data_IF_950904444104
#
_entry.id   IF_950904444104
#
_cell.length_a   1.000
_cell.length_b   1.000
_cell.length_c   1.000
_cell.angle_alpha   90.00
_cell.angle_beta   90.00
_cell.angle_gamma   90.00
#
_symmetry.space_group_name_H-M   'P 1'
#
loop_
_entity.id
_entity.type
_entity.pdbx_description
1 polymer ?
#
# COMPACT_ATOMS: atom_id res chain seq x y z
N UNK A 1 -25.86 -48.39 5.73
CA UNK A 1 -26.26 -47.00 6.91
C UNK A 1 -24.79 -46.87 7.75
N UNK A 2 -23.94 -48.00 8.08
CA UNK A 2 -22.50 -47.31 8.65
C UNK A 2 -22.12 -46.11 8.02
N UNK A 3 -21.77 -46.35 6.49
CA UNK A 3 -20.69 -45.49 6.03
C UNK A 3 -21.42 -44.05 5.54
N UNK A 4 -22.78 -43.49 5.34
CA UNK A 4 -23.36 -42.86 5.52
C UNK A 4 -23.50 -41.88 7.14
N UNK A 5 -23.70 -42.48 7.79
CA UNK A 5 -23.19 -41.85 8.93
C UNK A 5 -21.60 -41.84 9.41
N UNK A 6 -20.85 -42.47 9.18
CA UNK A 6 -19.36 -41.93 8.72
C UNK A 6 -19.28 -40.62 8.09
N UNK A 7 -19.73 -40.58 6.69
CA UNK A 7 -19.79 -39.76 6.08
C UNK A 7 -20.20 -38.36 6.41
N UNK A 8 -21.37 -38.43 7.09
CA UNK A 8 -21.60 -37.04 7.63
C UNK A 8 -21.12 -36.88 8.46
N UNK A 9 -20.47 -37.91 9.42
CA UNK A 9 -19.31 -37.14 10.99
C UNK A 9 -18.40 -36.25 10.64
N UNK A 10 -17.94 -36.53 9.37
CA UNK A 10 -17.00 -36.27 8.71
C UNK A 10 -17.23 -34.52 8.11
N UNK A 11 -18.16 -34.75 7.05
CA UNK A 11 -18.97 -33.67 6.73
C UNK A 11 -19.30 -32.80 8.27
N UNK A 12 -19.32 -32.96 9.19
CA UNK A 12 -19.43 -31.80 10.09
C UNK A 12 -18.23 -31.74 10.83
N UNK A 13 -17.30 -32.31 10.82
CA UNK A 13 -15.91 -32.40 11.70
C UNK A 13 -15.22 -30.88 10.97
N UNK A 14 -15.24 -31.06 9.41
CA UNK A 14 -15.26 -30.41 8.43
C UNK A 14 -15.37 -28.76 8.70
N UNK A 15 -16.77 -28.68 8.81
CA UNK A 15 -17.64 -27.75 8.88
C UNK A 15 -17.22 -27.27 10.03
N UNK A 16 -16.75 -27.80 11.36
CA UNK A 16 -16.44 -27.26 12.38
C UNK A 16 -15.56 -26.97 12.63
N UNK A 17 -14.19 -27.31 12.64
CA UNK A 17 -13.28 -27.10 11.75
C UNK A 17 -12.89 -25.65 11.38
N UNK A 18 -13.62 -25.49 9.73
CA UNK A 18 -13.33 -24.71 8.94
C UNK A 18 -13.90 -23.12 9.58
N UNK A 19 -15.04 -23.33 10.22
CA UNK A 19 -15.34 -22.50 11.26
C UNK A 19 -14.69 -21.99 12.16
N UNK A 20 -13.81 -22.77 12.91
CA UNK A 20 -12.72 -22.67 13.87
C UNK A 20 -12.06 -22.01 13.17
N UNK A 21 -11.28 -22.05 12.44
CA UNK A 21 -10.50 -21.23 11.28
C UNK A 21 -10.47 -20.23 10.91
N UNK A 22 -12.11 -19.97 11.02
CA UNK A 22 -12.47 -18.34 10.56
C UNK A 22 -12.40 -17.49 12.17
N UNK A 23 -12.93 -18.19 12.71
CA UNK A 23 -13.00 -17.22 14.17
C UNK A 23 -11.51 -17.27 14.47
N UNK A 24 -10.49 -17.80 14.02
CA UNK A 24 -9.28 -17.66 14.94
C UNK A 24 -8.77 -16.67 13.71
N UNK A 25 -9.08 -16.61 12.67
CA UNK A 25 -8.86 -15.79 11.39
C UNK A 25 -9.26 -13.78 11.86
N UNK A 26 -10.52 -14.47 12.01
CA UNK A 26 -11.17 -12.94 12.33
C UNK A 26 -10.50 -12.31 13.72
N UNK A 27 -10.13 -13.39 14.88
CA UNK A 27 -9.56 -12.50 15.93
C UNK A 27 -8.65 -12.00 15.55
N UNK A 28 -7.64 -12.74 14.37
CA UNK A 28 -6.23 -12.02 14.05
C UNK A 28 -6.33 -10.93 13.30
N UNK A 29 -7.24 -10.79 12.57
CA UNK A 29 -7.64 -9.68 11.13
C UNK A 29 -7.87 -8.63 12.12
N UNK A 30 -8.62 -8.77 13.40
CA UNK A 30 -8.73 -7.76 14.33
C UNK A 30 -7.60 -7.09 15.18
N UNK A 31 -6.78 -7.78 15.71
CA UNK A 31 -5.45 -7.25 16.53
C UNK A 31 -5.00 -6.60 15.07
N UNK A 32 -4.34 -7.17 14.01
CA UNK A 32 -3.87 -6.56 12.81
C UNK A 32 -4.45 -5.31 12.84
N UNK A 33 -5.79 -5.20 13.02
CA UNK A 33 -6.35 -3.65 12.37
C UNK A 33 -6.46 -2.66 13.39
N UNK A 34 -5.55 -3.31 14.92
CA UNK A 34 -5.83 -2.18 16.28
C UNK A 34 -4.39 -1.94 16.13
N UNK A 35 -3.27 -2.74 16.36
CA UNK A 35 -1.91 -2.68 15.86
C UNK A 35 -1.28 -1.85 14.73
N UNK A 36 -1.52 -2.36 14.21
CA UNK A 36 -1.18 -2.36 12.16
C UNK A 36 0.03 -3.15 12.23
N UNK A 37 0.64 -2.35 11.33
CA UNK A 37 2.40 -3.13 11.06
C UNK A 37 3.64 -2.30 12.04
N UNK A 38 3.20 -2.73 13.54
CA UNK A 38 4.22 -2.77 14.32
C UNK A 38 5.32 -3.29 14.48
N UNK A 39 6.62 -3.29 14.11
CA UNK A 39 7.56 -4.28 14.26
C UNK A 39 7.88 -4.08 15.72
N UNK A 40 7.19 -4.33 16.50
CA UNK A 40 7.40 -4.75 18.54
C UNK A 40 7.02 -6.13 18.55
N UNK A 41 7.40 -6.48 19.31
CA UNK A 41 6.40 -7.50 20.71
C UNK A 41 5.44 -7.94 20.23
N UNK A 42 4.79 -9.08 19.48
CA UNK A 42 3.14 -9.51 19.11
C UNK A 42 2.47 -9.50 20.88
N UNK A 43 1.51 -8.94 20.62
CA UNK A 43 0.76 -8.68 22.32
C UNK A 43 0.74 -9.66 22.31
N UNK A 44 0.32 -10.22 24.00
CA UNK A 44 -0.02 -11.26 24.51
C UNK A 44 -0.84 -12.21 23.79
N UNK A 45 -1.87 -11.04 23.54
CA UNK A 45 -3.66 -11.42 22.76
C UNK A 45 -3.17 -12.36 21.59
N UNK A 46 -2.38 -12.31 20.57
CA UNK A 46 -1.45 -12.93 19.13
C UNK A 46 -0.98 -14.00 19.59
N UNK A 47 -0.01 -14.04 20.72
CA UNK A 47 0.52 -14.95 21.08
C UNK A 47 0.11 -16.25 21.70
N UNK A 48 -1.29 -16.18 22.39
CA UNK A 48 -1.97 -16.83 23.26
C UNK A 48 -3.10 -17.87 22.11
N UNK A 49 -3.44 -17.20 20.87
CA UNK A 49 -4.29 -17.85 19.93
C UNK A 49 -3.34 -18.47 18.96
N UNK A 50 -1.88 -18.13 18.80
CA UNK A 50 -0.60 -18.88 17.94
C UNK A 50 -0.45 -20.06 18.75
N UNK A 51 -0.84 -20.21 20.36
CA UNK A 51 -0.52 -21.73 20.64
C UNK A 51 -1.46 -22.07 20.36
N UNK A 52 -3.38 -22.08 19.52
CA UNK A 52 -4.20 -22.80 19.76
C UNK A 52 -3.97 -24.30 18.87
N UNK A 53 -4.17 -25.06 18.84
CA UNK A 53 -3.91 -26.53 18.55
C UNK A 53 -3.63 -26.66 16.78
N UNK A 54 -5.07 -26.25 16.97
CA UNK A 54 -5.22 -25.76 14.96
C UNK A 54 -4.32 -25.22 14.32
N UNK A 55 -3.38 -24.18 15.02
CA UNK A 55 -2.32 -23.29 14.13
C UNK A 55 -0.81 -24.07 14.94
N UNK A 56 -0.99 -25.42 15.14
CA UNK A 56 0.70 -26.46 15.29
C UNK A 56 1.12 -26.58 13.80
N UNK A 57 0.06 -27.28 13.06
CA UNK A 57 0.23 -27.59 11.76
C UNK A 57 -0.59 -27.47 10.99
N UNK A 58 0.14 -27.22 9.42
CA UNK A 58 -1.00 -27.48 8.08
C UNK A 58 -2.53 -28.33 8.43
N UNK A 59 -1.55 -29.87 8.69
CA UNK A 59 -2.21 -30.82 8.74
C UNK A 59 -3.44 -31.27 9.27
N UNK A 60 -3.87 -29.87 10.21
CA UNK A 60 -4.71 -30.27 11.30
C UNK A 60 -5.82 -29.16 10.43
N UNK A 61 -5.43 -28.59 9.40
CA UNK A 61 -6.16 -27.52 8.25
C UNK A 61 -6.76 -28.69 7.47
N UNK A 62 -7.82 -29.41 7.34
CA UNK A 62 -8.80 -30.73 6.89
C UNK A 62 -9.41 -29.99 5.50
N UNK A 63 -9.72 -28.89 5.09
CA UNK A 63 -10.35 -28.30 3.82
C UNK A 63 -9.60 -27.20 3.64
N UNK A 64 -9.94 -26.91 2.05
CA UNK A 64 -9.46 -26.07 1.22
C UNK A 64 -9.21 -24.54 1.76
N UNK A 65 -10.53 -24.30 2.32
CA UNK A 65 -11.27 -23.13 3.69
C UNK A 65 -10.17 -22.63 4.96
N UNK A 66 -9.59 -23.79 5.13
CA UNK A 66 -9.07 -24.13 6.50
C UNK A 66 -8.10 -23.96 6.39
N UNK A 67 -7.13 -24.19 5.28
CA UNK A 67 -5.76 -24.25 4.71
C UNK A 67 -5.79 -22.40 4.50
N UNK A 68 -6.27 -21.81 3.68
CA UNK A 68 -6.37 -20.58 3.36
C UNK A 68 -6.44 -19.59 4.88
N UNK A 69 -7.23 -20.09 5.32
CA UNK A 69 -7.24 -19.38 6.90
C UNK A 69 -5.58 -19.33 7.90
N UNK A 70 -5.66 -20.67 7.59
CA UNK A 70 -4.42 -20.98 8.44
C UNK A 70 -3.03 -19.84 7.80
N UNK A 71 -3.18 -20.24 6.84
CA UNK A 71 -2.32 -19.20 6.33
C UNK A 71 -2.23 -17.97 6.10
N UNK A 72 -3.66 -17.31 6.29
CA UNK A 72 -3.63 -15.82 6.24
C UNK A 72 -2.93 -15.44 7.84
N UNK A 73 -3.55 -16.29 8.72
CA UNK A 73 -3.00 -16.22 10.05
C UNK A 73 -1.61 -16.01 10.52
N UNK A 74 -0.64 -17.05 9.57
CA UNK A 74 0.71 -17.30 9.65
C UNK A 74 1.26 -15.74 9.37
N UNK A 75 0.79 -15.19 8.06
CA UNK A 75 0.81 -14.31 7.31
C UNK A 75 0.81 -13.03 8.26
N UNK A 76 -0.99 -12.59 9.35
CA UNK A 76 -0.46 -11.28 9.83
C UNK A 76 0.24 -12.01 10.76
N UNK A 77 0.70 -12.76 11.31
CA UNK A 77 1.27 -13.28 12.51
C UNK A 77 3.03 -12.96 12.20
N UNK A 78 3.36 -13.22 11.67
CA UNK A 78 4.51 -12.71 11.16
C UNK A 78 4.91 -10.97 10.73
N UNK A 79 3.59 -10.41 10.32
CA UNK A 79 4.01 -8.98 9.71
C UNK A 79 3.83 -8.49 11.35
N UNK A 80 2.95 -8.88 12.42
CA UNK A 80 3.48 -8.15 13.32
C UNK A 80 4.25 -8.33 14.25
N UNK A 81 5.18 -9.24 14.17
CA UNK A 81 6.61 -9.79 15.15
C UNK A 81 7.67 -9.31 14.26
N UNK A 82 7.14 -7.93 13.11
CA UNK A 82 8.37 -7.68 12.52
C UNK A 82 9.65 -8.18 12.34
N UNK A 83 9.06 -9.96 11.69
CA UNK A 83 9.86 -11.26 11.67
C UNK A 83 10.39 -10.95 10.35
N UNK A 84 11.33 -11.70 9.79
CA UNK A 84 12.01 -11.55 8.06
C UNK A 84 11.10 -12.00 7.46
N UNK A 85 11.02 -11.01 6.34
CA UNK A 85 10.27 -10.76 4.67
C UNK A 85 10.30 -12.34 4.37
N UNK A 86 11.27 -13.22 4.71
CA UNK A 86 11.35 -14.33 3.85
C UNK A 86 10.28 -15.69 4.35
N UNK A 87 9.84 -15.75 5.75
CA UNK A 87 8.62 -16.43 6.07
C UNK A 87 7.32 -16.31 5.63
N UNK A 88 7.18 -15.03 5.80
CA UNK A 88 5.74 -14.45 5.06
C UNK A 88 4.97 -14.40 3.54
N UNK A 89 6.27 -14.49 2.67
CA UNK A 89 6.43 -14.71 1.34
C UNK A 89 6.34 -16.40 1.05
N UNK A 90 6.91 -17.13 2.50
CA UNK A 90 6.76 -18.74 1.84
C UNK A 90 5.40 -19.26 2.18
N UNK A 91 4.69 -18.49 3.30
CA UNK A 91 3.24 -19.07 3.67
C UNK A 91 2.35 -17.93 2.31
N UNK A 92 2.58 -16.81 2.09
CA UNK A 92 1.81 -16.52 0.96
C UNK A 92 1.73 -17.03 -0.50
N UNK A 93 2.63 -17.93 -0.70
CA UNK A 93 3.02 -18.74 -1.96
C UNK A 93 2.26 -20.05 -1.68
N UNK A 94 1.80 -20.25 -0.47
CA UNK A 94 1.96 -22.13 -0.10
C UNK A 94 0.17 -21.54 -0.38
N UNK A 95 -0.40 -20.23 0.29
CA UNK A 95 -1.62 -19.87 0.20
C UNK A 95 -2.09 -19.80 -1.41
N UNK A 96 -1.27 -18.77 -2.60
CA UNK A 96 -1.55 -18.70 -3.89
C UNK A 96 -1.89 -19.74 -4.23
N UNK A 97 -0.57 -20.94 -4.39
CA UNK A 97 -0.75 -22.02 -4.62
C UNK A 97 -2.31 -22.81 -4.08
N UNK A 98 -2.48 -23.19 -3.23
CA UNK A 98 -3.64 -23.22 -3.07
C UNK A 98 -5.31 -22.34 -3.90
N UNK A 99 -5.42 -21.30 -4.09
CA UNK A 99 -5.96 -20.68 -4.63
C UNK A 99 -5.92 -21.17 -6.33
N UNK A 100 -4.57 -21.23 -6.97
CA UNK A 100 -4.33 -21.65 -8.18
C UNK A 100 -4.85 -23.36 -8.67
N UNK A 101 -4.55 -23.75 -7.20
CA UNK A 101 -5.18 -25.22 -7.60
C UNK A 101 -6.91 -25.67 -7.97
N UNK A 102 -7.49 -24.14 -7.43
CA UNK A 102 -9.20 -23.90 -7.62
C UNK A 102 -9.65 -23.03 -8.47
N UNK A 103 -9.40 -23.04 -10.13
CA UNK A 103 -10.10 -22.31 -10.86
C UNK A 103 -11.76 -21.65 -10.81
N UNK A 104 -11.79 -22.79 -10.43
CA UNK A 104 -13.43 -22.65 -9.53
C UNK A 104 -13.62 -21.30 -8.79
N UNK A 105 -12.81 -21.47 -7.89
CA UNK A 105 -13.24 -19.67 -7.49
C UNK A 105 -13.29 -18.73 -8.22
N UNK A 106 -12.89 -18.52 -9.36
CA UNK A 106 -13.20 -17.52 -10.44
C UNK A 106 -14.62 -17.41 -10.75
N UNK A 107 -15.28 -18.60 -10.57
CA UNK A 107 -16.60 -17.90 -10.87
C UNK A 107 -17.17 -18.19 -9.88
N UNK A 108 -16.98 -18.82 -8.77
CA UNK A 108 -18.07 -18.91 -7.64
C UNK A 108 -17.76 -18.00 -6.53
N UNK A 109 -16.51 -17.38 -5.89
CA UNK A 109 -15.82 -16.25 -5.31
C UNK A 109 -15.14 -15.09 -5.78
N UNK A 110 -15.10 -14.44 -7.23
CA UNK A 110 -14.06 -14.05 -7.46
C UNK A 110 -13.52 -12.93 -6.58
N UNK A 111 -14.16 -12.21 -5.47
CA UNK A 111 -13.18 -11.24 -4.97
C UNK A 111 -12.03 -11.90 -4.12
N UNK A 112 -12.54 -13.76 -3.26
CA UNK A 112 -11.25 -13.94 -2.84
C UNK A 112 -10.11 -14.34 -3.37
N UNK A 113 -10.32 -15.03 -5.04
CA UNK A 113 -9.27 -15.14 -5.89
C UNK A 113 -8.92 -13.99 -6.06
N UNK A 114 -9.47 -12.66 -6.30
CA UNK A 114 -9.02 -11.07 -6.73
C UNK A 114 -8.00 -10.90 -5.46
N UNK A 115 -8.34 -10.64 -4.44
CA UNK A 115 -7.56 -10.39 -3.02
C UNK A 115 -6.43 -11.33 -2.76
N UNK A 116 -6.71 -12.53 -3.11
CA UNK A 116 -5.76 -13.57 -2.71
C UNK A 116 -4.79 -13.38 -3.59
N UNK A 117 -4.82 -12.75 -5.31
CA UNK A 117 -3.54 -13.20 -5.63
C UNK A 117 -2.90 -11.36 -5.39
N UNK A 118 -3.71 -10.38 -4.97
CA UNK A 118 -3.44 -9.24 -4.53
C UNK A 118 -1.95 -9.01 -3.61
N UNK A 119 -2.58 -10.12 -2.90
CA UNK A 119 -1.71 -10.03 -1.65
C UNK A 119 -0.56 -10.50 -1.90
N UNK A 120 -0.34 -11.35 -2.29
CA UNK A 120 0.93 -12.57 -2.60
C UNK A 120 1.69 -11.52 -3.60
N UNK A 121 1.43 -11.02 -4.75
CA UNK A 121 2.53 -10.17 -5.18
C UNK A 121 2.50 -9.25 -4.25
N UNK A 122 1.70 -8.30 -3.72
CA UNK A 122 2.36 -7.70 -3.09
C UNK A 122 3.63 -8.27 -1.97
N UNK A 123 3.30 -9.30 -1.51
CA UNK A 123 4.18 -9.64 -0.78
C UNK A 123 5.68 -10.24 -1.23
N UNK A 124 5.24 -10.43 -2.42
CA UNK A 124 6.72 -10.42 -3.23
C UNK A 124 7.30 -9.30 -3.60
N UNK A 125 6.58 -8.21 -4.02
CA UNK A 125 7.01 -6.99 -4.11
C UNK A 125 7.72 -6.43 -2.81
N UNK A 126 7.25 -5.96 -1.41
CA UNK A 126 7.70 -6.29 -0.18
C UNK A 126 8.96 -6.71 0.11
N UNK A 127 9.08 -7.76 -0.79
CA UNK A 127 10.52 -9.27 -0.10
C UNK A 127 11.06 -9.15 -1.15
N UNK A 128 10.80 -8.68 -2.25
CA UNK A 128 11.77 -8.17 -3.31
C UNK A 128 12.13 -8.86 -4.14
N UNK A 129 11.13 -9.64 -4.29
CA UNK A 129 10.61 -11.18 -5.20
C UNK A 129 10.21 -10.58 -6.24
N UNK A 130 10.62 -9.68 -7.00
CA UNK A 130 10.31 -8.70 -8.18
C UNK A 130 9.82 -9.63 -9.32
N UNK A 131 10.84 -10.83 -9.87
CA UNK A 131 10.47 -11.75 -11.27
C UNK A 131 9.06 -12.69 -10.77
N UNK A 132 8.67 -13.02 -9.36
CA UNK A 132 7.25 -13.42 -9.37
C UNK A 132 6.09 -12.69 -9.82
N UNK A 133 6.18 -11.35 -8.88
CA UNK A 133 5.42 -10.24 -9.32
C UNK A 133 5.40 -10.42 -10.70
N UNK A 134 6.13 -9.92 -11.43
CA UNK A 134 6.31 -9.75 -12.61
C UNK A 134 5.64 -11.09 -13.78
N UNK A 135 5.76 -12.20 -13.64
CA UNK A 135 4.83 -13.57 -13.76
C UNK A 135 3.45 -12.99 -13.76
N UNK A 136 3.01 -12.90 -12.42
CA UNK A 136 1.61 -12.99 -12.28
C UNK A 136 1.08 -11.89 -12.81
N UNK A 137 1.40 -10.37 -12.67
CA UNK A 137 0.58 -9.50 -13.25
C UNK A 137 -0.09 -9.44 -14.60
N UNK A 138 0.62 -10.23 -15.75
CA UNK A 138 0.08 -10.63 -16.59
C UNK A 138 -1.32 -11.76 -16.97
N UNK A 139 -0.88 -12.65 -16.12
CA UNK A 139 -1.64 -13.83 -16.19
C UNK A 139 -3.23 -13.48 -15.24
N UNK A 140 -3.29 -12.11 -13.89
CA UNK A 140 -4.03 -11.89 -13.35
C UNK A 140 -5.05 -10.83 -14.35
N UNK A 141 -4.77 -10.38 -15.58
CA UNK A 141 -4.86 -9.38 -16.43
C UNK A 141 -5.74 -10.34 -17.15
N UNK A 142 -5.59 -11.43 -17.90
CA UNK A 142 -6.01 -12.35 -18.65
C UNK A 142 -6.51 -12.68 -18.18
N UNK A 143 -7.03 -13.62 -16.77
CA UNK A 143 -7.92 -13.86 -16.12
C UNK A 143 -9.26 -12.89 -16.32
N UNK A 144 -8.40 -11.56 -16.00
CA UNK A 144 -10.15 -10.98 -15.68
C UNK A 144 -10.96 -10.61 -16.94
N UNK A 145 -10.37 -10.51 -18.47
CA UNK A 145 -10.66 -10.84 -19.32
C UNK A 145 -11.47 -12.09 -19.68
N UNK A 146 -11.24 -12.80 -19.21
CA UNK A 146 -12.41 -14.25 -18.80
C UNK A 146 -13.97 -13.76 -18.13
N UNK A 147 -13.92 -12.71 -17.29
CA UNK A 147 -15.46 -12.99 -16.93
C UNK A 147 -16.03 -12.60 -17.65
N UNK A 148 -17.19 -12.91 -17.41
CA UNK A 148 -18.46 -12.82 -18.24
C UNK A 148 -18.81 -11.28 -18.05
N UNK A 149 -19.06 -10.64 -19.24
CA UNK A 149 -19.21 -9.04 -19.53
C UNK A 149 -20.42 -8.75 -18.69
N UNK A 150 -21.60 -9.34 -17.88
CA UNK A 150 -22.71 -8.92 -17.55
C UNK A 150 -23.17 -9.53 -15.90
N UNK A 151 -22.42 -10.53 -15.80
CA UNK A 151 -22.19 -11.35 -14.34
C UNK A 151 -21.53 -11.16 -13.15
N UNK A 152 -20.13 -10.62 -13.50
CA UNK A 152 -19.63 -9.81 -12.93
C UNK A 152 -18.36 -8.96 -13.16
N UNK A 153 -19.77 -7.55 -13.12
CA UNK A 153 -19.19 -6.03 -13.19
C UNK A 153 -18.54 -6.05 -12.21
N UNK A 154 -18.77 -5.98 -10.63
CA UNK A 154 -18.33 -5.76 -9.52
C UNK A 154 -17.03 -6.04 -9.69
N UNK A 155 -16.90 -7.32 -9.85
CA UNK A 155 -15.44 -8.29 -9.73
C UNK A 155 -14.20 -7.73 -10.65
N UNK A 156 -15.14 -7.50 -12.29
CA UNK A 156 -13.82 -7.05 -13.01
C UNK A 156 -13.42 -5.52 -12.78
N UNK A 157 -13.85 -4.40 -11.91
CA UNK A 157 -14.04 -3.15 -11.47
C UNK A 157 -12.59 -3.20 -10.58
N UNK A 158 -13.00 -4.48 -9.24
CA UNK A 158 -12.36 -4.51 -8.19
C UNK A 158 -10.92 -5.24 -8.89
N UNK A 159 -10.77 -5.83 -10.00
CA UNK A 159 -10.19 -6.38 -10.17
C UNK A 159 -8.85 -5.58 -10.97
N UNK A 160 -9.87 -4.98 -11.90
CA UNK A 160 -8.45 -3.35 -12.46
C UNK A 160 -8.13 -2.51 -11.61
N UNK A 161 -9.18 -2.43 -10.58
CA UNK A 161 -8.34 -0.99 -9.26
C UNK A 161 -7.29 -1.99 -8.89
N UNK A 162 -7.47 -3.66 -8.49
CA UNK A 162 -6.34 -4.35 -7.42
C UNK A 162 -5.01 -4.58 -8.66
N UNK A 163 -5.28 -4.38 -10.27
CA UNK A 163 -4.28 -4.84 -11.27
C UNK A 163 -3.37 -3.22 -11.10
N UNK A 164 -4.16 -2.48 -11.47
CA UNK A 164 -3.27 -0.85 -11.55
C UNK A 164 -2.83 -0.70 -10.07
N UNK A 165 -3.24 -1.22 -9.24
CA UNK A 165 -2.56 -1.02 -7.45
C UNK A 165 -1.73 -1.64 -7.32
N UNK A 166 -1.42 -2.93 -7.99
CA UNK A 166 -0.36 -3.97 -7.86
C UNK A 166 0.41 -3.44 -8.66
N UNK A 167 0.27 -2.93 -10.21
CA UNK A 167 1.30 -2.33 -10.95
C UNK A 167 1.99 -1.35 -10.59
N UNK A 168 1.43 -0.08 -9.99
CA UNK A 168 1.97 0.67 -9.49
C UNK A 168 3.09 0.33 -7.95
N UNK A 169 2.37 0.12 -7.50
CA UNK A 169 3.24 -0.93 -6.45
C UNK A 169 4.68 -1.54 -6.47
N UNK A 170 5.02 -2.17 -8.11
CA UNK A 170 5.84 -3.13 -8.48
C UNK A 170 6.68 -1.84 -9.14
N UNK A 171 6.43 -0.84 -10.09
CA UNK A 171 6.97 -0.34 -10.55
C UNK A 171 7.59 1.06 -9.40
N UNK A 172 7.45 1.14 -8.64
CA UNK A 172 7.65 2.16 -7.16
C UNK A 172 8.72 1.26 -6.50
N UNK A 173 8.83 -0.23 -6.35
CA UNK A 173 9.70 -0.82 -5.66
C UNK A 173 11.11 -1.87 -6.63
N UNK A 174 10.31 -1.97 -7.54
CA UNK A 174 11.55 -1.90 -8.37
C UNK A 174 12.24 -1.37 -9.05
N UNK A 175 12.14 0.12 -8.69
CA UNK A 175 12.92 1.53 -9.27
C UNK A 175 12.65 1.71 -10.81
N UNK A 176 11.55 0.51 -11.64
CA UNK A 176 11.17 0.53 -13.04
C UNK A 176 10.53 1.94 -13.36
N UNK A 177 10.72 2.74 -13.05
CA UNK A 177 10.38 4.39 -13.04
C UNK A 177 9.40 4.46 -14.61
N UNK A 178 10.24 4.24 -15.37
CA UNK A 178 10.11 5.11 -16.65
C UNK A 178 8.76 4.26 -17.74
N UNK A 179 8.87 2.58 -16.72
CA UNK A 179 8.14 1.62 -17.93
C UNK A 179 6.65 2.08 -16.71
N UNK A 180 6.51 2.40 -15.58
CA UNK A 180 5.15 2.66 -14.93
C UNK A 180 4.85 4.31 -15.36
N UNK A 181 5.41 5.11 -15.80
CA UNK A 181 5.19 6.55 -16.53
C UNK A 181 4.28 5.88 -17.86
N UNK A 182 4.88 4.68 -18.55
CA UNK A 182 4.33 4.57 -20.21
C UNK A 182 3.48 3.98 -19.89
N UNK A 183 2.68 3.16 -18.75
CA UNK A 183 1.57 2.86 -18.66
C UNK A 183 0.24 4.02 -18.32
N UNK A 184 0.48 4.88 -17.34
CA UNK A 184 0.03 6.23 -16.95
C UNK A 184 -1.54 6.02 -17.76
N UNK A 185 -1.23 6.36 -19.30
CA UNK A 185 -2.50 6.75 -20.03
C UNK A 185 -3.27 4.85 -20.33
N UNK A 186 -3.16 4.26 -19.65
CA UNK A 186 -3.92 2.86 -19.32
C UNK A 186 -4.47 2.98 -18.69
N UNK A 187 -3.85 3.35 -17.64
CA UNK A 187 -4.34 3.57 -15.86
C UNK A 187 -5.75 4.89 -15.86
N UNK A 188 -5.01 5.86 -16.37
CA UNK A 188 -6.28 6.82 -16.37
C UNK A 188 -7.69 6.55 -17.49
N UNK A 189 -7.18 5.62 -18.58
CA UNK A 189 -8.59 5.52 -19.32
C UNK A 189 -9.68 4.58 -18.67
N UNK A 190 -9.15 3.76 -17.68
CA UNK A 190 -9.31 2.57 -17.05
C UNK A 190 -10.30 3.34 -15.49
N UNK A 191 -9.25 4.15 -15.02
CA UNK A 191 -9.84 5.08 -13.53
C UNK A 191 -10.99 5.83 -13.94
N UNK A 192 -11.23 6.74 -14.95
CA UNK A 192 -11.82 7.49 -15.82
C UNK A 192 -12.90 6.99 -16.28
N UNK A 193 -12.75 5.56 -17.04
CA UNK A 193 -13.88 4.42 -17.30
C UNK A 193 -14.92 4.32 -16.19
N UNK A 194 -14.40 3.83 -15.19
CA UNK A 194 -14.85 2.93 -13.75
C UNK A 194 -14.83 4.32 -12.59
N UNK A 195 -14.87 5.57 -12.81
CA UNK A 195 -14.74 6.22 -11.91
C UNK A 195 -16.06 6.51 -10.83
N UNK A 196 -16.89 6.40 -11.34
CA UNK A 196 -18.44 6.05 -10.92
C UNK A 196 -18.76 5.37 -9.77
N UNK A 197 -18.10 3.93 -10.07
CA UNK A 197 -18.60 2.83 -9.82
C UNK A 197 -17.34 2.76 -8.25
N UNK A 198 -16.13 3.32 -8.48
CA UNK A 198 -15.38 3.42 -7.68
C UNK A 198 -15.36 4.24 -6.32
N UNK A 199 -15.58 3.93 -5.47
CA UNK A 199 -15.74 4.22 -3.94
C UNK A 199 -14.46 5.46 -4.17
N UNK A 200 -14.34 6.32 -2.99
CA UNK A 200 -13.11 6.79 -2.82
C UNK A 200 -12.20 6.17 -1.51
N UNK A 201 -12.55 5.09 -1.41
CA UNK A 201 -11.55 4.18 -0.21
C UNK A 201 -10.89 3.80 -1.34
N UNK A 202 -10.73 3.44 -2.41
CA UNK A 202 -9.99 2.90 -3.35
C UNK A 202 -9.26 3.98 -4.64
N UNK A 203 -10.26 4.64 -4.91
CA UNK A 203 -9.75 5.85 -5.58
C UNK A 203 -8.78 6.94 -5.23
N UNK A 204 -8.77 7.52 -4.20
CA UNK A 204 -7.57 8.07 -3.27
C UNK A 204 -6.18 7.84 -3.35
N UNK A 205 -6.18 6.33 -2.77
CA UNK A 205 -5.04 5.73 -2.54
C UNK A 205 -4.20 5.31 -4.15
N UNK A 206 -4.66 4.91 -5.15
CA UNK A 206 -4.49 4.51 -6.10
C UNK A 206 -4.10 6.13 -6.97
N UNK A 207 -4.80 7.15 -6.96
CA UNK A 207 -4.08 8.22 -7.37
C UNK A 207 -3.19 9.27 -6.82
N UNK A 208 -3.13 8.57 -5.41
CA UNK A 208 -1.66 9.46 -4.76
C UNK A 208 -0.47 8.76 -5.08
N UNK A 209 -0.64 7.36 -5.00
CA UNK A 209 0.24 6.23 -5.42
C UNK A 209 1.01 6.75 -6.68
N UNK A 210 -0.34 6.44 -7.97
CA UNK A 210 0.38 7.25 -9.22
C UNK A 210 1.21 9.04 -9.19
N UNK A 211 0.71 9.58 -8.20
CA UNK A 211 1.13 10.85 -8.33
C UNK A 211 2.66 10.43 -7.49
N UNK A 212 3.10 9.90 -7.05
CA UNK A 212 4.33 9.60 -5.81
C UNK A 212 5.19 8.84 -7.07
N UNK A 213 4.58 7.54 -7.94
CA UNK A 213 5.50 7.49 -9.14
C UNK A 213 5.60 8.29 -9.79
N UNK A 214 4.95 9.07 -10.45
CA UNK A 214 5.38 10.64 -11.11
C UNK A 214 6.46 11.25 -10.47
N UNK A 215 6.39 11.94 -9.31
CA UNK A 215 7.00 12.87 -8.72
C UNK A 215 8.50 11.98 -8.63
N UNK A 216 8.85 10.30 -8.07
CA UNK A 216 10.25 9.89 -8.22
C UNK A 216 10.95 10.04 -9.72
N UNK A 217 9.74 10.21 -10.58
CA UNK A 217 10.23 9.87 -12.15
C UNK A 217 10.17 11.56 -12.58
N UNK A 218 10.03 12.37 -11.39
CA UNK A 218 10.30 14.04 -11.60
C UNK A 218 9.13 14.77 -13.47
N UNK A 219 8.10 13.77 -12.90
CA UNK A 219 6.66 14.15 -14.10
C UNK A 219 5.96 14.94 -13.28
N UNK A 220 6.38 16.54 -13.26
CA UNK A 220 5.69 17.21 -11.93
C UNK A 220 4.73 17.78 -12.54
N UNK A 221 3.73 18.08 -14.22
CA UNK A 221 2.83 18.55 -14.12
C UNK A 221 1.84 17.82 -13.87
N UNK A 222 2.18 16.23 -14.62
CA UNK A 222 1.48 15.10 -14.58
C UNK A 222 1.28 14.78 -13.17
N UNK A 223 2.11 15.20 -11.99
CA UNK A 223 1.91 14.44 -10.45
C UNK A 223 0.93 15.50 -9.99
N UNK A 224 0.97 16.68 -10.14
CA UNK A 224 -0.08 17.77 -9.80
C UNK A 224 -1.56 17.59 -10.45
N UNK A 225 -1.62 16.68 -11.98
CA UNK A 225 -2.92 16.29 -11.83
C UNK A 225 -3.05 15.12 -11.33
N UNK A 226 -2.42 14.27 -10.69
CA UNK A 226 -3.44 13.37 -10.00
C UNK A 226 -3.24 13.20 -8.74
N UNK A 227 -2.35 14.65 -7.73
CA UNK A 227 -2.83 15.00 -6.38
C UNK A 227 -3.82 15.37 -6.71
N UNK A 228 -4.37 16.26 -7.38
CA UNK A 228 -5.85 17.05 -7.21
C UNK A 228 -6.48 15.99 -7.77
N UNK A 229 -6.66 14.72 -8.16
CA UNK A 229 -7.70 13.68 -8.18
C UNK A 229 -7.39 13.11 -6.94
N UNK A 230 -6.13 12.65 -5.88
CA UNK A 230 -6.67 12.28 -4.87
C UNK A 230 -7.00 13.41 -4.04
N UNK A 231 -7.25 14.54 -4.08
CA UNK A 231 -7.78 15.56 -3.31
C UNK A 231 -9.20 16.02 -3.47
N UNK A 232 -9.91 15.33 -4.56
CA UNK A 232 -11.16 15.60 -4.70
C UNK A 232 -12.59 15.61 -3.54
N UNK A 233 -13.55 16.56 -3.32
CA UNK A 233 -14.50 16.95 -2.63
C UNK A 233 -15.46 16.16 -1.33
N UNK A 234 -14.41 15.43 -0.88
CA UNK A 234 -14.96 14.37 0.43
C UNK A 234 -14.32 14.57 1.71
N UNK A 235 -13.44 15.29 2.40
CA UNK A 235 -12.12 15.38 3.29
C UNK A 235 -12.20 14.10 4.05
N UNK A 236 -13.43 14.04 4.50
CA UNK A 236 -13.53 12.62 6.07
C UNK A 236 -13.25 11.22 5.51
N UNK A 237 -12.97 10.79 3.76
CA UNK A 237 -12.87 9.71 3.55
C UNK A 237 -10.79 9.49 3.58
N UNK A 238 -10.07 8.57 4.01
CA UNK A 238 -9.02 8.42 3.93
C UNK A 238 -7.99 9.52 4.22
N UNK A 239 -8.39 10.20 5.23
CA UNK A 239 -7.61 11.12 5.95
C UNK A 239 -6.28 11.66 6.07
N UNK A 240 -5.47 10.60 6.02
CA UNK A 240 -4.65 10.19 6.10
C UNK A 240 -3.54 10.33 4.71
N UNK A 241 -4.54 9.71 3.92
CA UNK A 241 -3.74 9.83 2.17
C UNK A 241 -3.89 11.64 1.49
N UNK A 242 -5.28 11.95 2.20
CA UNK A 242 -5.60 13.59 1.84
C UNK A 242 -4.56 14.08 2.65
N UNK A 243 -3.79 14.21 3.92
CA UNK A 243 -3.05 14.71 4.20
C UNK A 243 -1.77 14.49 4.05
N UNK A 244 -1.75 13.40 3.47
CA UNK A 244 -0.48 12.90 2.92
C UNK A 244 -0.64 14.23 1.42
N UNK A 245 -1.47 13.81 0.81
CA UNK A 245 -1.33 14.47 -0.81
C UNK A 245 -1.40 16.20 -1.19
N UNK A 246 -1.63 16.47 0.68
CA UNK A 246 -1.61 17.95 0.54
C UNK A 246 -0.50 18.47 0.93
N UNK A 247 0.39 17.48 1.75
CA UNK A 247 1.91 18.04 1.81
C UNK A 247 2.81 17.98 0.74
N UNK A 248 2.59 16.35 -0.12
CA UNK A 248 2.80 16.61 -1.65
C UNK A 248 2.74 17.57 -2.61
N UNK A 249 1.32 17.85 -2.66
CA UNK A 249 1.08 18.98 -3.33
C UNK A 249 1.96 19.99 -3.29
N UNK A 250 2.57 20.42 -1.65
CA UNK A 250 3.04 21.96 -1.69
C UNK A 250 4.77 21.25 -2.48
N UNK A 251 5.12 20.10 -2.34
CA UNK A 251 6.45 19.75 -2.66
C UNK A 251 6.24 20.05 -4.33
N UNK A 252 5.50 19.48 -4.91
CA UNK A 252 4.71 19.81 -6.20
C UNK A 252 4.63 20.91 -6.95
N UNK A 253 3.90 21.94 -6.11
CA UNK A 253 4.19 23.63 -6.90
C UNK A 253 5.67 24.24 -6.53
N UNK A 254 6.10 24.13 -5.44
CA UNK A 254 7.72 23.93 -5.45
C UNK A 254 8.56 24.26 -6.31
N UNK A 255 8.29 22.66 -7.07
CA UNK A 255 9.17 21.84 -8.22
C UNK A 255 8.67 22.89 -9.46
N UNK A 256 7.63 23.08 -9.28
CA UNK A 256 6.84 23.56 -11.09
C UNK A 256 7.25 25.63 -10.83
N UNK A 257 7.86 25.75 -9.49
CA UNK A 257 7.63 27.54 -9.35
C UNK A 257 6.49 28.34 -9.09
N UNK A 258 5.71 27.43 -8.78
CA UNK A 258 4.20 27.69 -8.40
C UNK A 258 4.47 28.68 -7.11
N UNK A 259 5.38 29.98 -7.10
CA UNK A 259 5.18 30.81 -5.72
C UNK A 259 4.00 31.62 -4.92
N UNK A 260 3.51 31.86 -5.60
CA UNK A 260 2.08 32.58 -5.20
C UNK A 260 1.22 31.42 -5.01
N UNK A 261 0.85 30.29 -5.46
CA UNK A 261 0.06 29.28 -5.53
C UNK A 261 0.52 28.69 -3.87
N UNK A 262 1.90 28.06 -4.05
CA UNK A 262 2.69 27.53 -2.79
C UNK A 262 2.46 28.42 -1.40
N UNK A 263 2.28 29.78 -1.53
CA UNK A 263 1.95 30.75 -0.07
C UNK A 263 0.60 29.97 0.61
N UNK A 264 -0.03 30.26 -0.88
CA UNK A 264 -1.58 30.07 -0.40
C UNK A 264 -2.17 28.64 0.32
N UNK A 265 -1.76 27.58 -0.66
CA UNK A 265 -1.47 26.23 -0.26
C UNK A 265 -0.66 25.83 0.90
N UNK A 266 0.18 26.61 1.52
CA UNK A 266 0.74 26.54 2.48
C UNK A 266 0.17 26.46 3.96
N UNK A 267 -0.64 28.14 3.63
CA UNK A 267 -1.19 28.36 4.71
C UNK A 267 -2.84 27.70 4.79
N UNK A 268 -3.28 27.20 3.62
CA UNK A 268 -4.84 25.98 3.31
C UNK A 268 -4.31 24.74 4.29
N UNK A 269 -3.40 23.98 3.79
CA UNK A 269 -3.03 22.91 4.50
C UNK A 269 -2.85 23.02 5.73
N UNK A 270 -1.73 24.11 6.74
CA UNK A 270 -1.98 24.44 8.17
C UNK A 270 -3.47 23.89 8.82
N UNK A 271 -4.12 24.71 7.82
CA UNK A 271 -5.58 25.26 8.38
C UNK A 271 -6.15 23.53 9.16
N UNK A 272 -6.04 23.07 7.24
CA UNK A 272 -6.53 21.09 7.23
C UNK A 272 -6.16 20.32 8.30
N UNK A 273 -4.42 20.55 8.65
CA UNK A 273 -4.18 19.47 9.41
C UNK A 273 -4.62 19.91 10.76
N UNK A 274 -4.42 21.41 11.28
CA UNK A 274 -4.50 21.89 12.47
C UNK A 274 -6.10 20.97 12.95
N UNK A 275 -7.26 21.42 12.44
CA UNK A 275 -8.69 21.44 12.45
C UNK A 275 -8.64 19.83 12.63
N UNK A 276 -7.68 19.04 12.08
CA UNK A 276 -7.85 17.60 12.10
C UNK A 276 -7.12 16.75 13.30
N UNK A 277 -5.90 17.91 13.72
CA UNK A 277 -5.63 16.97 15.30
C UNK A 277 -4.62 15.97 14.29
N UNK A 278 -3.96 16.66 13.24
CA UNK A 278 -2.84 15.74 12.23
C UNK A 278 -1.66 16.54 12.13
N UNK A 279 -1.30 17.86 12.98
CA UNK A 279 -0.50 19.13 12.86
C UNK A 279 0.44 18.78 13.65
N UNK A 280 1.08 17.46 13.42
CA UNK A 280 2.69 16.72 14.64
C UNK A 280 3.58 18.18 14.34
N UNK A 281 4.35 17.35 15.24
CA UNK A 281 6.14 18.92 14.97
C UNK A 281 6.61 18.60 13.66
N UNK A 282 6.43 17.73 13.05
CA UNK A 282 7.46 17.37 11.69
C UNK A 282 6.42 18.10 10.39
N UNK A 283 5.34 18.02 10.76
CA UNK A 283 4.25 18.71 9.54
C UNK A 283 4.28 20.34 10.09
N UNK A 284 4.81 20.70 11.11
CA UNK A 284 5.19 22.47 11.33
C UNK A 284 6.52 22.87 10.82
N UNK A 285 7.54 22.01 11.18
CA UNK A 285 8.76 22.33 10.78
C UNK A 285 8.63 22.41 8.88
N UNK A 286 8.02 21.72 8.40
CA UNK A 286 8.15 21.77 6.85
C UNK A 286 7.18 22.61 6.15
N UNK A 287 5.95 22.69 6.58
CA UNK A 287 5.22 24.04 6.49
C UNK A 287 5.62 25.38 6.52
N UNK A 288 6.30 25.21 7.43
CA UNK A 288 7.23 26.93 8.21
C UNK A 288 8.30 27.09 6.73
N UNK A 289 9.07 25.88 7.07
CA UNK A 289 10.36 25.61 5.68
C UNK A 289 9.86 26.28 4.31
N UNK A 290 8.27 25.78 3.94
CA UNK A 290 7.89 25.46 2.59
C UNK A 290 7.41 27.25 2.27
N UNK A 291 7.17 27.57 3.66
CA UNK A 291 6.80 29.09 3.48
C UNK A 291 7.80 30.14 3.51
N UNK A 292 8.97 29.47 3.66
CA UNK A 292 9.76 30.72 3.78
C UNK A 292 10.82 30.03 2.60
N UNK A 293 11.20 29.04 2.10
CA UNK A 293 11.79 29.12 0.77
C UNK A 293 10.80 29.73 -0.83
N UNK A 294 9.57 30.09 -0.47
CA UNK A 294 9.04 30.68 -1.35
C UNK A 294 9.32 32.24 -1.73
N UNK A 295 9.65 32.77 -1.05
CA UNK A 295 10.13 34.06 -0.67
C UNK A 295 11.92 33.91 -0.87
N UNK A 296 12.47 32.74 -1.09
CA UNK A 296 13.98 32.87 -1.61
C UNK A 296 14.57 33.04 -2.35
N UNK A 297 15.38 34.08 -2.57
CA UNK A 297 15.80 34.55 -4.47
C UNK A 297 17.40 33.80 -4.43
N UNK A 298 18.23 33.33 -3.58
CA UNK A 298 19.65 32.94 -3.31
C UNK A 298 19.82 31.58 -3.21
N UNK A 299 20.23 31.10 -4.55
CA UNK A 299 20.81 29.25 -4.17
C UNK A 299 21.65 29.47 -3.31
N UNK A 300 22.58 30.00 -3.38
CA UNK A 300 22.74 29.71 -1.52
C UNK A 300 22.17 29.08 -0.29
N UNK A 301 21.06 30.84 -0.01
CA UNK A 301 20.64 30.27 1.25
C UNK A 301 19.15 29.34 0.70
N UNK A 302 19.04 29.00 -0.23
CA UNK A 302 17.91 28.34 -0.25
C UNK A 302 18.64 26.62 0.38
N UNK A 303 19.65 26.38 -0.48
CA UNK A 303 20.75 25.18 0.19
C UNK A 303 20.50 24.96 1.51
N UNK A 304 21.30 26.24 2.43
CA UNK A 304 21.40 26.77 3.77
C UNK A 304 20.12 26.15 4.76
N UNK A 305 19.05 26.71 3.58
CA UNK A 305 17.76 26.23 4.24
C UNK A 305 16.95 24.79 4.39
N UNK A 306 17.61 24.01 2.92
CA UNK A 306 16.97 22.57 2.81
C UNK A 306 18.34 22.14 4.07
N UNK A 307 19.17 22.33 4.11
CA UNK A 307 20.04 21.50 5.16
C UNK A 307 19.87 21.85 6.81
N UNK A 308 19.17 22.94 7.09
CA UNK A 308 18.35 22.97 7.89
C UNK A 308 17.85 22.48 8.58
N UNK A 309 16.74 22.32 7.50
CA UNK A 309 15.32 22.02 7.52
C UNK A 309 16.20 19.96 7.85
N UNK A 310 16.90 19.86 6.88
CA UNK A 310 17.07 18.12 7.39
C UNK A 310 17.99 18.04 8.46
N UNK A 311 18.44 18.52 8.93
CA UNK A 311 19.00 18.46 10.80
C UNK A 311 17.90 18.43 11.48
N UNK A 312 16.73 19.48 11.26
CA UNK A 312 15.54 19.37 12.41
C UNK A 312 14.53 17.91 12.19
N UNK A 313 14.61 17.48 10.97
CA UNK A 313 13.85 16.38 11.17
C UNK A 313 14.37 15.42 11.24
N UNK A 314 16.00 14.92 11.30
CA UNK A 314 16.89 14.00 11.51
C UNK A 314 16.90 14.09 12.97
N UNK A 315 16.87 14.77 13.86
CA UNK A 315 16.75 15.29 15.50
C UNK A 315 14.97 14.86 16.01
N UNK A 316 14.24 14.09 15.20
CA UNK A 316 12.70 14.67 15.71
C UNK A 316 12.81 13.12 15.39
N UNK A 317 13.21 12.49 14.60
CA UNK A 317 13.43 10.37 13.82
C UNK A 317 13.71 10.14 15.22
N UNK A 318 13.91 10.40 16.24
CA UNK A 318 14.08 9.37 17.72
C UNK A 318 12.92 8.61 18.00
N UNK A 319 11.67 9.37 17.70
CA UNK A 319 10.30 8.59 18.53
C UNK A 319 9.83 7.62 16.68
N UNK A 320 9.33 6.61 17.18
CA UNK A 320 8.80 6.11 16.05
C UNK A 320 7.54 6.19 15.98
N UNK A 321 6.89 7.52 15.84
CA UNK A 321 5.58 8.01 15.80
C UNK A 321 5.68 8.09 13.83
N UNK A 322 4.42 6.93 13.18
CA UNK A 322 4.24 6.97 12.12
C UNK A 322 3.57 8.40 11.58
N UNK A 323 4.22 9.31 11.01
CA UNK A 323 4.09 10.05 10.62
C UNK A 323 3.02 10.84 9.07
N UNK A 324 2.76 11.93 8.75
CA UNK A 324 2.24 12.10 7.32
C UNK A 324 3.02 11.73 6.30
N UNK A 325 4.44 11.94 6.51
CA UNK A 325 5.29 12.40 5.97
C UNK A 325 5.94 10.72 5.71
N UNK A 326 5.37 9.82 6.28
CA UNK A 326 6.16 8.14 5.90
C UNK A 326 5.38 8.19 4.55
N UNK A 327 4.19 8.41 3.97
CA UNK A 327 3.77 8.02 2.89
C UNK A 327 4.24 8.60 1.29
N UNK A 328 5.52 9.40 1.73
CA UNK A 328 6.29 10.23 0.81
C UNK A 328 7.70 10.33 0.95
N UNK A 329 8.38 9.60 0.23
CA UNK A 329 10.26 9.78 1.25
C UNK A 329 10.40 11.41 1.21
N UNK A 330 10.32 12.07 1.62
CA UNK A 330 10.40 13.99 2.03
C UNK A 330 12.04 13.89 2.45
N UNK A 331 12.40 13.44 3.47
CA UNK A 331 14.05 13.67 3.68
C UNK A 331 14.39 13.18 2.36
N UNK A 332 14.52 12.29 1.16
CA UNK A 332 15.01 12.19 -0.28
C UNK A 332 14.92 13.47 -0.87
N UNK A 333 13.71 13.51 -1.08
CA UNK A 333 13.27 15.04 -1.94
C UNK A 333 14.39 16.67 -1.44
N UNK A 334 14.64 16.76 0.03
CA UNK A 334 15.73 17.31 0.60
C UNK A 334 16.34 16.96 0.64
N UNK A 335 17.45 16.02 0.09
CA UNK A 335 18.49 16.03 -0.14
C UNK A 335 19.17 16.07 -1.74
N UNK A 336 18.15 16.04 -2.60
CA UNK A 336 18.06 16.18 -3.85
C UNK A 336 18.18 17.48 -3.91
N UNK A 337 17.45 18.63 -3.12
CA UNK A 337 17.64 19.91 -3.23
C UNK A 337 18.70 20.43 -3.00
N UNK A 338 19.12 19.83 -1.87
CA UNK A 338 20.49 20.23 -1.09
C UNK A 338 21.85 19.57 -1.60
N UNK A 339 21.71 18.53 -2.36
CA UNK A 339 22.92 17.83 -3.07
C UNK A 339 22.74 18.72 -4.50
N UNK A 340 21.97 19.04 -5.37
CA UNK A 340 21.46 19.03 -6.70
C UNK A 340 21.30 17.89 -7.58
N UNK A 341 21.45 16.62 -6.56
CA UNK A 341 21.25 15.93 -7.63
C UNK A 341 20.19 15.48 -8.10
N UNK A 342 19.15 14.67 -9.44
CA UNK A 342 18.10 14.66 -9.37
C UNK A 342 17.62 13.64 -8.39
N UNK A 343 16.05 14.02 -8.22
CA UNK A 343 15.26 12.94 -7.13
C UNK A 343 15.41 11.19 -7.85
N UNK A 344 15.34 11.18 -8.88
CA UNK A 344 15.00 9.93 -9.31
C UNK A 344 16.22 9.28 -9.11
N UNK A 345 17.67 9.91 -9.62
CA UNK A 345 19.03 9.12 -8.86
C UNK A 345 19.43 8.67 -7.64
N UNK A 346 18.77 9.56 -6.72
CA UNK A 346 18.45 9.42 -5.42
C UNK A 346 17.90 8.37 -5.17
N UNK A 347 16.69 8.19 -5.26
CA UNK A 347 15.65 7.29 -5.37
C UNK A 347 16.19 5.86 -5.73
N UNK A 348 16.70 5.70 -6.90
CA UNK A 348 17.10 4.40 -7.36
C UNK A 348 18.29 3.54 -6.43
N UNK A 349 19.34 4.84 -6.07
CA UNK A 349 20.37 4.33 -5.33
C UNK A 349 20.23 3.65 -4.24
N UNK A 350 18.94 4.51 -3.78
CA UNK A 350 18.51 4.27 -2.36
C UNK A 350 17.65 2.39 -2.22
N UNK A 351 17.01 2.32 -3.47
CA UNK A 351 16.26 1.01 -3.87
C UNK A 351 17.90 0.13 -3.89
N UNK A 352 18.32 0.34 -4.50
CA UNK A 352 19.74 -0.49 -4.37
C UNK A 352 20.49 -0.41 -3.11
N UNK A 353 20.29 0.00 -2.48
CA UNK A 353 21.13 0.16 -1.00
C UNK A 353 20.65 -0.64 0.18
N UNK A 354 18.69 -0.60 -0.21
CA UNK A 354 17.96 -1.85 0.72
C UNK A 354 17.79 -2.86 0.28
N UNK A 355 18.18 -3.42 -0.92
CA UNK A 355 18.63 -4.82 -1.66
C UNK A 355 20.04 -5.51 -1.24
N UNK A 356 20.66 -4.75 -0.82
CA UNK A 356 22.00 -5.17 -0.84
C UNK A 356 22.25 -5.91 0.84
#
# INVERSE_FOLDING_TARGET
MKSVTEEKLKILQFINQTEQYRDLNDAVSLINSREGMTGGEPSSELAEILKHQLLQSEDHALTHNAKLSFYNIRIIAENLHGSDFSNALEYSRRRYEIIQARPDLIVEKPMVYIRGVQQYVQRCILSGSFEEAERILPTFEQMIQKFDAKLYEAARIEAFIMKTSMEVFYYLNSGKLDEGVLRIDVWQKGISHYRKEIGLQLYRPICFNICVLLVFAEKWEQALVWVNRSLEEQPDIRRDIVSAAKLLSLVIHYELGNTSLLEYTVRSTYRYLAKRERLGKPEQIVLRFLKKVSGVISKRELIRHFNQLRKQLQALNSAKDNTILDLFDFPLWLESKATGKPLNELFLAKLVGESA
#
